data_IF_286306216632
#
_entry.id   IF_286306216632
#
_cell.length_a   1.000
_cell.length_b   1.000
_cell.length_c   1.000
_cell.angle_alpha   90.00
_cell.angle_beta   90.00
_cell.angle_gamma   90.00
#
_symmetry.space_group_name_H-M   'P 1'
#
loop_
_entity.id
_entity.type
_entity.pdbx_description
1 polymer ?
#
# COMPACT_ATOMS: atom_id res chain seq x y z
N UNK A 1 -1.39 -17.99 -8.95
CA UNK A 1 -1.59 -16.29 -8.63
C UNK A 1 -2.77 -15.71 -8.32
N UNK A 2 -3.15 -15.87 -7.27
CA UNK A 2 -4.91 -14.82 -7.63
C UNK A 2 -5.07 -13.62 -8.21
N UNK A 3 -6.10 -13.50 -8.77
CA UNK A 3 -6.09 -11.91 -9.40
C UNK A 3 -6.10 -10.61 -8.91
N UNK A 4 -5.83 -9.91 -9.86
CA UNK A 4 -6.02 -8.92 -8.89
C UNK A 4 -6.90 -8.44 -8.12
N UNK A 5 -8.00 -8.63 -8.67
CA UNK A 5 -9.48 -8.08 -8.14
C UNK A 5 -9.10 -8.49 -6.91
N UNK A 6 -8.88 -10.22 -6.74
CA UNK A 6 -9.34 -10.83 -4.99
C UNK A 6 -7.77 -10.09 -4.02
N UNK A 7 -7.10 -9.54 -5.00
CA UNK A 7 -5.87 -9.37 -4.03
C UNK A 7 -6.11 -7.61 -3.49
N UNK A 8 -6.69 -7.12 -4.23
CA UNK A 8 -7.10 -5.99 -3.91
C UNK A 8 -8.21 -5.61 -2.54
N UNK A 9 -8.92 -6.88 -2.83
CA UNK A 9 -10.07 -7.50 -1.51
C UNK A 9 -9.46 -7.63 -0.09
N UNK A 10 -8.05 -8.46 -0.69
CA UNK A 10 -7.90 -8.87 0.90
C UNK A 10 -6.87 -7.70 1.33
N UNK A 11 -5.81 -6.80 0.64
CA UNK A 11 -5.88 -5.56 0.97
C UNK A 11 -6.58 -4.91 1.71
N UNK A 12 -7.73 -4.63 1.49
CA UNK A 12 -8.65 -4.02 2.11
C UNK A 12 -9.09 -4.51 3.18
N UNK A 13 -8.98 -5.80 3.24
CA UNK A 13 -9.73 -6.43 4.26
C UNK A 13 -8.39 -6.48 5.66
N UNK A 14 -7.58 -6.21 5.47
CA UNK A 14 -6.32 -6.02 6.36
C UNK A 14 -5.67 -5.01 6.44
N UNK A 15 -5.96 -4.10 5.74
CA UNK A 15 -5.31 -2.38 5.67
C UNK A 15 -6.43 -1.24 5.74
N UNK A 16 -8.06 -1.46 5.86
CA UNK A 16 -8.50 -0.69 5.80
C UNK A 16 -8.43 0.49 6.77
N UNK A 17 -7.98 0.32 8.14
CA UNK A 17 -8.01 1.94 8.97
C UNK A 17 -7.12 2.67 8.21
N UNK A 18 -5.62 1.60 7.55
CA UNK A 18 -4.81 2.93 6.96
C UNK A 18 -5.18 3.50 5.52
N UNK A 19 -5.83 2.73 5.12
CA UNK A 19 -6.48 2.68 4.08
C UNK A 19 -7.40 4.31 3.94
N UNK A 20 -8.10 4.62 5.27
CA UNK A 20 -9.25 4.85 5.30
C UNK A 20 -8.73 6.19 6.26
N UNK A 21 -7.42 5.91 6.97
CA UNK A 21 -6.85 7.34 7.33
C UNK A 21 -6.58 8.74 6.63
N UNK A 22 -6.77 9.55 7.49
CA UNK A 22 -6.89 11.11 6.97
C UNK A 22 -5.67 10.97 6.56
N UNK A 23 -4.20 10.53 6.78
CA UNK A 23 -3.12 11.01 6.15
C UNK A 23 -2.99 10.18 4.91
N UNK A 24 -3.47 9.04 4.74
CA UNK A 24 -3.35 8.09 3.67
C UNK A 24 -4.48 8.59 2.44
N UNK A 25 -5.44 9.53 3.06
CA UNK A 25 -5.95 9.78 2.08
C UNK A 25 -5.79 11.18 1.37
N UNK A 26 -4.98 11.75 2.14
CA UNK A 26 -4.22 13.27 1.30
C UNK A 26 -2.93 12.58 0.95
N UNK A 27 -2.89 11.18 0.53
CA UNK A 27 -1.18 10.81 -0.22
C UNK A 27 -1.82 11.27 -1.43
N UNK A 28 -2.96 11.10 -1.53
CA UNK A 28 -3.92 11.28 -3.19
C UNK A 28 -3.26 12.53 -3.75
N UNK A 29 -3.33 13.65 -2.80
CA UNK A 29 -2.82 14.75 -3.59
C UNK A 29 -1.00 15.00 -3.75
N UNK A 30 -0.62 14.06 -3.64
CA UNK A 30 1.46 14.06 -4.21
C UNK A 30 1.43 12.79 -4.97
N UNK A 31 2.08 13.16 -5.70
CA UNK A 31 2.58 12.33 -7.42
C UNK A 31 3.65 11.69 -7.01
N UNK A 32 3.83 10.54 -7.10
CA UNK A 32 4.92 9.33 -7.00
C UNK A 32 5.74 9.79 -8.77
N UNK A 33 4.72 9.42 -9.24
CA UNK A 33 5.52 9.48 -10.52
C UNK A 33 4.42 9.98 -11.84
N UNK A 34 4.60 11.15 -12.09
CA UNK A 34 3.91 11.59 -13.63
C UNK A 34 2.59 11.74 -12.75
N UNK A 35 1.63 11.08 -13.35
CA UNK A 35 -0.12 10.87 -12.50
C UNK A 35 -0.59 9.69 -11.63
N UNK A 36 0.53 9.15 -11.27
CA UNK A 36 0.84 8.23 -10.39
C UNK A 36 0.55 8.85 -8.57
N UNK A 37 -0.38 9.02 -8.12
CA UNK A 37 0.28 9.92 -6.83
C UNK A 37 0.19 8.10 -5.40
N UNK A 38 1.01 8.82 -4.36
CA UNK A 38 1.53 8.40 -3.85
C UNK A 38 0.62 6.98 -3.21
N UNK A 39 -0.66 7.27 -3.12
CA UNK A 39 -1.75 6.90 -2.31
C UNK A 39 -2.05 5.18 -3.38
N UNK A 40 -2.08 5.75 -4.37
CA UNK A 40 -2.10 4.69 -5.82
C UNK A 40 -0.94 3.99 -5.73
N UNK A 41 0.39 4.60 -5.86
CA UNK A 41 1.56 3.02 -5.65
C UNK A 41 1.63 2.64 -4.32
N UNK A 42 1.07 2.98 -3.30
CA UNK A 42 1.11 2.51 -1.96
C UNK A 42 0.25 1.20 -1.99
N UNK A 43 -0.61 1.36 -2.86
CA UNK A 43 -1.99 0.50 -2.91
C UNK A 43 -1.61 -0.28 -4.10
N UNK A 44 -0.62 -0.45 -4.97
CA UNK A 44 -0.35 -0.93 -5.91
C UNK A 44 0.55 -2.09 -5.74
N UNK A 45 1.06 -1.55 -4.57
CA UNK A 45 3.17 -2.59 -3.87
C UNK A 45 1.97 -3.20 -2.97
N UNK A 46 0.99 -3.24 -2.53
CA UNK A 46 0.18 -4.23 -1.43
C UNK A 46 -0.09 -4.92 -2.24
N UNK A 47 -0.89 -5.09 -3.05
CA UNK A 47 -1.44 -5.44 -4.17
C UNK A 47 -0.61 -6.60 -4.71
N UNK A 48 0.31 -6.21 -5.47
CA UNK A 48 2.00 -6.94 -5.82
C UNK A 48 1.79 -8.36 -4.93
N UNK A 49 2.36 -7.56 -3.81
CA UNK A 49 3.06 -8.30 -2.34
C UNK A 49 1.80 -9.03 -2.32
N UNK A 50 0.37 -9.00 -1.94
CA UNK A 50 -0.25 -10.31 -1.84
C UNK A 50 0.04 -11.55 -3.15
N UNK A 51 -0.09 -10.47 -4.33
CA UNK A 51 -0.14 -11.75 -5.30
C UNK A 51 1.25 -12.41 -5.30
N UNK A 52 2.37 -11.63 -5.13
CA UNK A 52 3.26 -12.66 -4.98
C UNK A 52 3.35 -14.09 -3.58
N UNK A 53 2.85 -13.30 -2.45
CA UNK A 53 2.90 -13.72 -1.38
C UNK A 53 1.59 -15.27 -1.70
N UNK A 54 0.62 -15.09 -3.02
CA UNK A 54 -0.29 -15.97 -2.86
C UNK A 54 0.70 -17.42 -3.50
N UNK A 55 1.82 -17.06 -4.29
CA UNK A 55 2.41 -18.13 -4.42
C UNK A 55 2.99 -18.92 -4.04
N UNK A 56 3.59 -18.25 -2.46
CA UNK A 56 4.03 -19.10 -1.62
C UNK A 56 3.87 -20.19 -0.90
N UNK A 57 4.43 -21.40 -0.54
CA UNK A 57 3.52 -22.60 0.21
C UNK A 57 3.80 -22.45 1.02
N UNK A 58 4.31 -21.50 2.26
CA UNK A 58 4.41 -21.10 3.47
C UNK A 58 3.66 -20.48 4.04
N UNK A 59 3.56 -20.32 5.03
CA UNK A 59 2.28 -19.61 5.70
C UNK A 59 3.28 -17.93 5.64
N UNK A 60 1.96 -17.29 5.29
CA UNK A 60 2.24 -15.78 5.20
C UNK A 60 1.08 -14.90 6.13
N UNK A 61 2.19 -14.16 7.11
CA UNK A 61 1.46 -13.08 7.80
C UNK A 61 0.88 -12.14 7.01
N UNK A 62 -0.41 -12.17 6.25
CA UNK A 62 -0.98 -11.11 5.68
C UNK A 62 -1.17 -9.53 6.12
N UNK A 63 -1.55 -9.10 7.17
CA UNK A 63 -2.12 -8.54 8.01
C UNK A 63 -0.58 -7.46 7.69
N UNK A 64 0.57 -8.44 8.80
CA UNK A 64 1.59 -7.80 8.97
C UNK A 64 2.56 -7.36 6.86
N UNK A 65 1.84 -8.07 5.99
CA UNK A 65 2.69 -7.97 4.88
C UNK A 65 2.15 -6.89 4.36
N UNK A 66 0.48 -6.72 4.30
CA UNK A 66 -0.15 -5.59 3.82
C UNK A 66 0.19 -4.35 4.45
N UNK A 67 0.02 -4.18 5.78
CA UNK A 67 0.03 -3.17 6.68
C UNK A 67 1.78 -2.30 6.13
N UNK A 68 2.66 -3.27 6.29
CA UNK A 68 3.81 -2.97 5.99
C UNK A 68 4.10 -2.30 4.49
N UNK A 69 3.58 -3.14 3.50
CA UNK A 69 3.12 -2.41 2.07
C UNK A 69 2.98 -0.84 2.50
N UNK A 70 1.35 -1.01 2.77
CA UNK A 70 0.92 0.20 2.41
C UNK A 70 1.39 1.48 3.29
N UNK A 71 2.38 1.46 4.41
CA UNK A 71 2.89 1.98 5.11
C UNK A 71 4.59 2.50 4.98
N UNK A 72 4.89 1.62 3.77
CA UNK A 72 6.63 1.35 3.11
C UNK A 72 7.03 2.93 2.67
N UNK A 73 6.08 3.95 2.00
CA UNK A 73 6.69 5.23 1.35
C UNK A 73 5.98 5.83 2.28
N UNK A 74 4.84 5.90 3.14
CA UNK A 74 4.27 6.68 4.26
C UNK A 74 5.60 7.32 4.93
N UNK A 75 6.22 6.95 5.22
CA UNK A 75 7.56 7.69 5.97
C UNK A 75 8.34 8.34 4.95
N UNK A 76 8.89 8.27 4.00
CA UNK A 76 9.21 8.89 2.66
C UNK A 76 8.50 9.80 2.62
N UNK A 77 6.96 9.75 2.13
CA UNK A 77 6.18 11.13 2.29
C UNK A 77 7.04 12.08 3.24
N UNK A 78 6.00 11.27 4.73
CA UNK A 78 6.25 12.90 5.77
C UNK A 78 7.76 13.24 5.51
N UNK A 79 9.05 12.38 5.24
CA UNK A 79 10.39 13.12 4.87
C UNK A 79 10.16 13.96 4.28
N UNK A 80 9.46 13.58 2.94
CA UNK A 80 9.95 14.46 1.25
C UNK A 80 8.89 16.00 2.15
N UNK A 81 7.87 15.64 2.63
CA UNK A 81 7.08 16.88 2.83
C UNK A 81 7.88 17.92 3.96
N UNK A 82 8.54 17.24 5.02
CA UNK A 82 9.48 17.93 5.81
C UNK A 82 10.59 18.35 5.11
N UNK A 83 11.16 18.10 4.10
CA UNK A 83 12.23 18.60 3.25
C UNK A 83 11.44 19.64 2.82
N UNK A 84 10.46 19.68 1.58
CA UNK A 84 10.40 20.76 1.48
C UNK A 84 9.90 22.15 1.69
N UNK A 85 10.10 21.99 3.05
CA UNK A 85 10.01 23.14 4.14
C UNK A 85 11.54 24.54 4.30
#
# INVERSE_FOLDING_TARGET
>A
MISDELAYFIVYNYGADIINSKNMQMEKEFMQHGTVSVFDHCLSVATMCVKIASLNIFKVDYASLIRGALLHDYFLYDWHNSKCK
#
